data_IF_732250519852
#
_entry.id   IF_732250519852
#
_cell.length_a   1.000
_cell.length_b   1.000
_cell.length_c   1.000
_cell.angle_alpha   90.00
_cell.angle_beta   90.00
_cell.angle_gamma   90.00
#
_symmetry.space_group_name_H-M   'P 1'
#
loop_
_entity.id
_entity.type
_entity.pdbx_description
1 polymer ?
#
# COMPACT_ATOMS: atom_id res chain seq x y z
N UNK A 1 7.15 -42.24 16.74
CA UNK A 1 6.35 -40.66 17.06
C UNK A 1 6.75 -39.54 16.35
N UNK A 2 7.65 -39.35 16.80
CA UNK A 2 8.73 -38.15 16.56
C UNK A 2 8.39 -37.73 15.10
N UNK A 3 8.94 -38.81 14.32
CA UNK A 3 8.71 -38.75 12.34
C UNK A 3 7.50 -37.80 12.12
N UNK A 4 6.16 -38.22 12.84
CA UNK A 4 4.90 -37.86 12.29
C UNK A 4 4.32 -36.41 12.94
N UNK A 5 5.24 -36.33 13.74
CA UNK A 5 4.97 -35.22 14.23
C UNK A 5 5.68 -33.80 13.32
N UNK A 6 6.93 -34.09 12.86
CA UNK A 6 7.84 -33.57 11.91
C UNK A 6 6.99 -32.69 10.72
N UNK A 7 6.19 -34.64 9.99
CA UNK A 7 6.19 -34.08 8.90
C UNK A 7 4.27 -33.59 8.95
N UNK A 8 3.63 -33.21 9.87
CA UNK A 8 2.81 -32.42 10.34
C UNK A 8 2.82 -31.04 10.19
N UNK A 9 4.13 -30.64 11.07
CA UNK A 9 4.60 -29.38 11.00
C UNK A 9 5.20 -28.95 9.85
N UNK A 10 5.70 -29.70 9.19
CA UNK A 10 6.57 -29.07 7.79
C UNK A 10 5.18 -29.18 6.91
N UNK A 11 3.82 -29.75 6.83
CA UNK A 11 2.76 -29.58 6.34
C UNK A 11 2.08 -28.26 6.40
N UNK A 12 2.13 -28.00 7.59
CA UNK A 12 1.51 -26.63 8.12
C UNK A 12 2.22 -25.52 8.01
N UNK A 13 3.47 -25.74 7.92
CA UNK A 13 4.60 -24.54 7.29
C UNK A 13 4.45 -24.32 5.51
N UNK A 14 4.55 -25.73 4.69
CA UNK A 14 3.92 -25.30 3.52
C UNK A 14 2.24 -24.76 3.10
N UNK A 15 1.51 -25.31 3.91
CA UNK A 15 0.42 -24.19 4.28
C UNK A 15 0.02 -22.96 4.33
N UNK A 16 0.75 -22.91 5.39
CA UNK A 16 0.79 -21.45 5.81
C UNK A 16 1.58 -20.42 4.71
N UNK A 17 2.94 -20.87 3.91
CA UNK A 17 3.32 -20.68 2.75
C UNK A 17 3.00 -20.36 1.68
N UNK A 18 1.80 -21.79 1.28
CA UNK A 18 1.00 -21.10 0.02
C UNK A 18 -0.05 -20.50 0.06
N UNK A 19 -0.31 -20.24 1.59
CA UNK A 19 -1.83 -19.32 1.90
C UNK A 19 -1.78 -17.97 1.74
N UNK A 20 0.12 -17.69 2.24
CA UNK A 20 0.83 -16.34 2.16
C UNK A 20 1.21 -15.94 1.06
N UNK A 21 1.18 -16.65 -0.03
CA UNK A 21 1.89 -16.68 -1.41
C UNK A 21 0.56 -16.10 -2.29
N UNK A 22 -0.89 -16.88 -2.14
CA UNK A 22 -2.16 -17.02 -2.32
C UNK A 22 -2.60 -15.60 -1.91
N UNK A 23 -2.28 -15.27 -0.98
CA UNK A 23 -3.22 -13.69 -0.23
C UNK A 23 -2.33 -12.53 -1.80
N UNK A 24 -0.77 -13.07 -1.19
CA UNK A 24 -0.13 -11.42 -2.24
C UNK A 24 -0.74 -11.77 -3.25
N UNK A 25 -1.15 -12.38 -4.10
CA UNK A 25 -1.92 -12.49 -5.45
C UNK A 25 -3.18 -11.57 -5.42
N UNK A 26 -4.06 -12.54 -4.41
CA UNK A 26 -5.21 -11.57 -4.01
C UNK A 26 -5.51 -9.64 -3.90
N UNK A 27 -4.21 -9.62 -2.66
CA UNK A 27 -3.90 -8.03 -2.54
C UNK A 27 -3.50 -7.20 -3.51
N UNK A 28 -3.32 -8.01 -4.36
CA UNK A 28 -2.33 -6.86 -5.64
C UNK A 28 -3.33 -5.98 -6.26
N UNK A 29 -2.95 -4.95 -6.31
CA UNK A 29 -3.89 -3.43 -6.70
C UNK A 29 -5.28 -3.53 -6.28
N UNK A 30 -5.95 -4.76 -5.17
CA UNK A 30 -6.72 -4.29 -4.69
C UNK A 30 -6.87 -3.54 -3.38
N UNK A 31 -7.66 -2.16 -3.17
CA UNK A 31 -7.56 -1.62 -2.56
C UNK A 31 -8.80 -1.41 -1.15
N UNK A 32 -9.32 -2.51 -0.81
CA UNK A 32 -9.73 -2.86 0.40
C UNK A 32 -9.01 -2.79 1.85
N UNK A 33 -9.67 -2.44 2.22
CA UNK A 33 -9.29 -2.45 4.26
C UNK A 33 -8.86 -4.16 4.07
N UNK A 34 -9.50 -4.99 4.12
CA UNK A 34 -9.21 -6.20 3.76
C UNK A 34 -7.97 -6.66 3.52
N UNK A 35 -7.58 -6.08 2.27
CA UNK A 35 -6.29 -6.47 1.50
C UNK A 35 -5.17 -6.01 2.34
N UNK A 36 -5.38 -4.14 2.96
CA UNK A 36 -4.42 -3.45 3.75
C UNK A 36 -4.10 -4.60 4.55
N UNK A 37 -5.31 -4.82 5.77
CA UNK A 37 -4.82 -5.90 6.74
C UNK A 37 -3.92 -7.00 6.44
N UNK A 38 -4.44 -7.83 5.49
CA UNK A 38 -3.90 -9.02 5.59
C UNK A 38 -2.70 -8.57 4.79
N UNK A 39 -2.10 -7.75 4.03
CA UNK A 39 -0.71 -6.99 3.78
C UNK A 39 -0.02 -6.95 5.00
N UNK A 40 -0.25 -5.74 5.49
CA UNK A 40 0.27 -5.75 6.79
C UNK A 40 0.37 -6.73 8.06
N UNK A 41 -0.01 -7.98 7.46
CA UNK A 41 -0.02 -9.13 8.51
C UNK A 41 1.28 -10.64 7.88
N UNK A 42 0.98 -10.61 6.55
CA UNK A 42 1.75 -11.02 5.56
C UNK A 42 3.21 -11.46 5.47
N UNK A 43 4.37 -11.80 6.33
CA UNK A 43 5.53 -12.08 6.04
C UNK A 43 5.94 -11.79 4.82
N UNK A 44 5.51 -12.22 3.86
CA UNK A 44 6.39 -12.89 2.85
C UNK A 44 6.20 -11.01 1.45
N UNK A 45 5.29 -10.01 2.19
CA UNK A 45 5.19 -8.75 1.52
C UNK A 45 6.22 -8.19 2.39
N UNK A 46 6.96 -7.26 1.59
CA UNK A 46 8.00 -6.15 1.64
C UNK A 46 7.23 -4.60 1.98
N UNK A 47 8.09 -3.99 2.77
CA UNK A 47 7.77 -2.61 2.58
C UNK A 47 8.77 -2.03 1.55
N UNK A 48 7.95 -1.22 0.86
CA UNK A 48 8.32 -0.72 -0.74
C UNK A 48 8.04 1.15 -0.64
N UNK A 49 8.74 1.66 -0.96
CA UNK A 49 8.56 3.13 -1.50
C UNK A 49 7.87 3.34 -3.04
N UNK A 50 6.82 4.16 -3.48
CA UNK A 50 6.21 4.68 -4.52
C UNK A 50 6.12 6.09 -3.94
N UNK A 51 5.58 6.88 -5.63
CA UNK A 51 5.88 7.62 -5.84
C UNK A 51 4.45 8.18 -6.46
N UNK A 52 3.83 8.86 -6.16
CA UNK A 52 2.85 9.68 -7.14
C UNK A 52 2.74 11.25 -6.82
N UNK A 53 1.83 11.75 -8.36
CA UNK A 53 1.42 12.98 -8.28
C UNK A 53 0.03 13.33 -7.54
N UNK A 54 0.16 14.12 -6.52
CA UNK A 54 -1.08 14.58 -6.13
C UNK A 54 -1.96 15.15 -7.34
N UNK A 55 -3.39 14.77 -7.07
CA UNK A 55 -4.67 15.32 -7.93
C UNK A 55 -5.63 15.91 -6.52
N UNK A 56 -6.61 16.58 -7.42
CA UNK A 56 -7.84 17.49 -6.90
C UNK A 56 -8.84 16.18 -6.79
N UNK A 57 -8.64 15.18 -7.46
CA UNK A 57 -9.60 14.30 -7.31
C UNK A 57 -9.37 13.18 -6.33
N UNK A 58 -10.30 13.00 -5.32
CA UNK A 58 -10.37 12.54 -4.42
C UNK A 58 -11.61 11.28 -4.66
N UNK A 59 -11.26 10.26 -3.96
CA UNK A 59 -12.21 8.81 -4.46
C UNK A 59 -13.73 9.03 -3.58
N UNK A 60 -13.68 9.18 -2.22
CA UNK A 60 -13.87 10.14 -1.11
C UNK A 60 -13.79 10.67 -0.03
N UNK A 61 -14.63 10.69 0.69
CA UNK A 61 -14.02 11.69 2.06
C UNK A 61 -15.31 11.15 3.43
N UNK A 62 -14.56 11.29 4.31
CA UNK A 62 -15.59 11.03 5.76
C UNK A 62 -15.11 11.64 6.80
N UNK A 63 -15.40 11.71 7.86
CA UNK A 63 -15.53 12.79 9.18
C UNK A 63 -14.73 12.43 10.01
N UNK A 64 -13.75 12.92 10.54
CA UNK A 64 -12.88 11.63 11.34
C UNK A 64 -14.15 11.55 12.49
N UNK A 65 -13.46 11.01 13.09
CA UNK A 65 -14.24 10.23 14.10
C UNK A 65 -15.02 10.92 15.78
N UNK A 66 -13.51 12.27 15.67
CA UNK A 66 -13.44 12.92 16.93
C UNK A 66 -13.50 14.11 16.62
N UNK A 67 -12.92 14.80 15.65
CA UNK A 67 -12.96 15.99 15.21
C UNK A 67 -13.98 16.22 14.64
N UNK A 68 -14.25 15.25 13.53
CA UNK A 68 -15.78 15.84 12.73
C UNK A 68 -15.27 16.49 11.65
N UNK A 69 -13.74 16.72 11.11
CA UNK A 69 -12.82 17.31 10.44
C UNK A 69 -12.95 16.35 9.54
N UNK A 70 -13.52 16.29 7.69
CA UNK A 70 -13.03 15.67 7.07
C UNK A 70 -12.02 15.05 6.37
N UNK A 71 -11.67 13.84 6.09
CA UNK A 71 -10.24 13.20 5.38
C UNK A 71 -11.19 12.93 4.15
N UNK A 72 -9.78 12.91 3.71
CA UNK A 72 -10.25 12.75 1.88
C UNK A 72 -9.13 11.39 1.12
N UNK A 73 -9.56 10.51 1.21
CA UNK A 73 -8.93 9.11 0.47
C UNK A 73 -8.81 9.29 -0.86
N UNK A 74 -7.72 9.15 -1.39
CA UNK A 74 -6.82 8.98 -2.87
C UNK A 74 -7.26 7.61 -3.06
N UNK A 75 -7.53 7.22 -4.20
CA UNK A 75 -7.04 5.84 -5.30
C UNK A 75 -6.48 6.47 -6.32
N UNK A 76 -4.87 6.04 -6.62
CA UNK A 76 -4.53 6.37 -7.76
C UNK A 76 -3.55 5.07 -7.87
N UNK A 77 -2.59 5.15 -9.22
CA UNK A 77 -1.50 4.65 -9.45
C UNK A 77 -0.37 5.81 -8.78
N UNK A 78 0.52 4.59 -8.66
CA UNK A 78 1.52 5.09 -7.47
C UNK A 78 2.82 4.18 -8.45
N UNK A 79 3.95 4.45 -8.03
CA UNK A 79 4.87 4.13 -8.80
C UNK A 79 6.11 3.51 -8.06
N UNK A 80 6.55 2.23 -8.53
CA UNK A 80 7.89 2.26 -7.57
C UNK A 80 9.38 3.13 -8.33
N UNK A 81 10.64 3.27 -7.95
CA UNK A 81 11.94 3.79 -8.55
C UNK A 81 12.30 3.08 -10.14
N UNK A 82 11.48 2.03 -10.40
CA UNK A 82 11.91 1.28 -11.98
C UNK A 82 10.32 2.05 -12.39
N UNK A 83 9.02 2.20 -12.57
CA UNK A 83 8.58 2.19 -12.91
C UNK A 83 7.09 1.37 -12.84
N UNK A 84 7.20 0.55 -12.00
CA UNK A 84 6.30 -0.37 -12.26
C UNK A 84 5.20 0.26 -11.25
N UNK A 85 3.69 0.25 -11.63
CA UNK A 85 2.15 0.42 -11.10
C UNK A 85 2.52 -0.25 -10.03
N UNK A 86 1.39 0.51 -8.93
CA UNK A 86 0.25 -0.14 -7.96
C UNK A 86 -0.62 1.05 -7.43
N UNK A 87 -1.85 0.37 -8.00
CA UNK A 87 -2.61 1.08 -7.40
C UNK A 87 -3.33 1.05 -5.74
N UNK A 88 -3.23 2.39 -5.32
CA UNK A 88 -3.17 2.53 -3.46
C UNK A 88 -4.45 3.44 -3.36
N UNK A 89 -5.14 2.80 -2.31
CA UNK A 89 -5.37 4.09 -0.94
C UNK A 89 -5.19 4.38 -0.32
N UNK A 90 -4.98 6.00 -0.07
CA UNK A 90 -3.97 6.70 1.04
C UNK A 90 -5.24 7.70 0.91
N UNK A 91 -5.19 8.42 2.45
CA UNK A 91 -5.93 9.29 2.93
C UNK A 91 -4.73 10.44 3.49
N UNK A 92 -5.14 11.84 3.39
CA UNK A 92 -5.24 12.81 3.57
C UNK A 92 -5.94 13.51 4.75
N UNK A 93 -5.70 13.71 5.56
CA UNK A 93 -5.97 13.78 7.33
C UNK A 93 -6.70 15.71 7.30
N UNK A 94 -7.41 15.90 7.50
CA UNK A 94 -8.25 16.94 7.96
C UNK A 94 -8.41 18.10 6.94
N UNK A 95 -7.87 17.61 5.81
CA UNK A 95 -7.49 18.39 4.54
C UNK A 95 -7.71 17.74 2.84
N UNK A 96 -7.73 18.43 1.73
CA UNK A 96 -7.34 17.68 0.65
C UNK A 96 -6.25 18.04 0.36
N UNK A 97 -5.59 17.30 -0.59
CA UNK A 97 -4.39 17.21 -0.62
C UNK A 97 -4.63 18.82 -1.82
N UNK A 98 -3.16 19.75 -1.81
CA UNK A 98 -2.79 20.40 -2.65
C UNK A 98 -2.34 19.54 -4.16
N UNK A 99 -3.07 19.92 -5.45
CA UNK A 99 -2.80 19.22 -7.04
C UNK A 99 -1.36 19.61 -7.04
N UNK A 100 -0.88 18.57 -7.97
CA UNK A 100 0.62 18.81 -8.52
C UNK A 100 1.59 19.15 -8.09
N UNK A 101 1.73 18.50 -6.83
CA UNK A 101 2.45 17.99 -5.37
C UNK A 101 3.25 16.50 -5.77
N UNK A 102 4.11 16.17 -5.15
CA UNK A 102 4.89 14.95 -4.70
C UNK A 102 4.67 14.52 -3.85
N UNK A 103 4.57 13.00 -3.94
CA UNK A 103 4.34 12.24 -2.36
C UNK A 103 5.19 10.86 -2.64
N UNK A 104 5.99 10.73 -1.59
CA UNK A 104 6.82 9.56 -1.44
C UNK A 104 5.65 8.98 -0.56
N UNK A 105 5.42 7.75 -1.04
CA UNK A 105 4.70 6.48 -0.04
C UNK A 105 4.81 5.25 0.42
N UNK A 106 4.99 5.28 1.83
CA UNK A 106 5.68 3.78 2.20
C UNK A 106 4.83 3.05 2.09
N UNK A 107 4.71 1.95 1.54
CA UNK A 107 3.74 1.25 1.99
C UNK A 107 4.30 -0.79 2.07
N UNK A 108 3.15 -1.34 2.66
CA UNK A 108 3.71 -2.94 2.84
C UNK A 108 2.65 -3.48 1.98
N UNK A 109 2.46 -3.77 0.47
CA UNK A 109 1.60 -4.05 -0.44
C UNK A 109 0.64 -2.93 -0.35
N UNK A 110 -0.36 -3.39 0.18
CA UNK A 110 -1.91 -2.00 0.02
C UNK A 110 -1.75 -1.82 1.88
N UNK A 111 -0.82 -2.18 2.47
CA UNK A 111 -0.75 -1.51 4.08
C UNK A 111 -0.29 -0.19 3.60
N UNK A 112 -0.81 1.11 3.56
CA UNK A 112 0.37 2.48 3.75
C UNK A 112 0.46 2.53 5.15
N UNK A 113 2.07 2.91 5.27
CA UNK A 113 2.60 2.84 6.62
C UNK A 113 2.87 4.55 6.78
N UNK A 114 3.19 5.39 5.57
CA UNK A 114 3.27 6.79 5.78
C UNK A 114 3.24 7.28 4.51
N UNK A 115 2.90 8.60 4.39
CA UNK A 115 3.13 9.51 2.93
C UNK A 115 3.65 10.57 3.69
N UNK A 116 4.96 11.20 2.59
CA UNK A 116 5.05 12.47 3.15
C UNK A 116 5.12 13.48 1.35
N UNK A 117 4.69 14.85 1.32
CA UNK A 117 5.35 15.55 0.27
C UNK A 117 6.96 15.95 -0.02
N UNK A 118 7.24 15.19 -1.02
CA UNK A 118 8.87 15.55 -1.45
C UNK A 118 9.10 16.84 -2.64
N UNK A 119 9.93 16.94 -2.75
CA UNK A 119 10.44 17.82 -4.15
C UNK A 119 10.48 17.13 -4.98
N UNK A 120 10.77 17.68 -6.40
CA UNK A 120 10.89 16.75 -7.75
C UNK A 120 12.13 16.17 -7.29
N UNK A 121 13.01 16.82 -6.91
CA UNK A 121 14.59 16.53 -7.18
C UNK A 121 14.55 15.12 -6.08
N UNK A 122 13.88 14.91 -5.71
CA UNK A 122 13.81 13.66 -4.72
C UNK A 122 12.96 12.72 -5.30
N UNK A 123 12.42 12.68 -6.32
CA UNK A 123 12.14 11.85 -7.49
C UNK A 123 13.60 10.84 -8.35
N UNK A 124 12.71 9.63 -8.63
CA UNK A 124 14.02 9.00 -9.56
C UNK A 124 13.65 9.75 -10.72
N UNK A 125 14.56 10.13 -11.31
CA UNK A 125 14.46 10.93 -13.00
C UNK A 125 13.88 9.42 -13.69
N UNK A 126 13.93 8.23 -13.86
CA UNK A 126 13.99 7.62 -14.39
C UNK A 126 11.88 7.25 -14.74
N UNK A 127 11.42 7.56 -13.82
CA UNK A 127 9.75 7.55 -13.31
C UNK A 127 9.06 9.17 -13.52
N UNK A 128 10.19 10.16 -13.61
CA UNK A 128 9.45 11.40 -13.83
C UNK A 128 7.91 11.71 -14.46
N UNK A 129 7.99 11.34 -15.42
CA UNK A 129 7.49 10.94 -17.27
C UNK A 129 6.08 9.85 -16.49
N UNK A 130 5.97 9.45 -15.76
CA UNK A 130 4.89 8.37 -15.34
C UNK A 130 3.96 9.07 -14.66
N UNK A 131 4.43 10.40 -13.86
CA UNK A 131 4.22 10.97 -12.42
C UNK A 131 2.67 12.06 -12.99
#
# INVERSE_FOLDING_TARGET
>A
MIKKTIKKIMSLAVLLLVSAFGFRLYTYNNTSDAAALIDQLNPLVQTETLYVKTTDKYAYKFPDAVSKIDNFTYIQNCFDKNGHARKLSYTSFGRPLTPKRFLRVTTKGQSIQTWEEIDEQEIPQKIISLL
#
